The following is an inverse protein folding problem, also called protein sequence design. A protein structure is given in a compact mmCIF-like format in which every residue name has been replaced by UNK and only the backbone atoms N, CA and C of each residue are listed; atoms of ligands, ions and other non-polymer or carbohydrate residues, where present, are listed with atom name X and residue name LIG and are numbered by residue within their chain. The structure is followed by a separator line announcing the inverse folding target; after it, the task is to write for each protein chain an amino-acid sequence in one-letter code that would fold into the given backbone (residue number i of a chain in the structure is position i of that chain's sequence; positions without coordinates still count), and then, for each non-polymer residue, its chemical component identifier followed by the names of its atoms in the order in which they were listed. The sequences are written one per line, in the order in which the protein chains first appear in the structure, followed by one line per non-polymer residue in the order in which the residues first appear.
data_IF_216025966993
#
_entry.id   IF_216025966993
#
_cell.length_a   1.000
_cell.length_b   1.000
_cell.length_c   1.000
_cell.angle_alpha   90.00
_cell.angle_beta   90.00
_cell.angle_gamma   90.00
#
_symmetry.space_group_name_H-M   'P 1'
#
loop_
_entity.id
_entity.type
_entity.pdbx_description
1 polymer ?
#
# COMPACT_ATOMS: atom_id res chain seq x y z
N UNK A 1 -44.24 14.58 23.57
CA UNK A 1 -43.72 13.67 23.37
C UNK A 1 -42.22 13.54 23.17
N UNK A 2 -41.68 13.65 24.38
CA UNK A 2 -39.81 13.90 24.55
C UNK A 2 -38.86 12.67 22.81
N UNK A 3 -38.09 14.14 22.54
CA UNK A 3 -37.02 13.86 21.68
C UNK A 3 -36.53 12.66 21.93
N UNK A 4 -35.85 11.91 21.44
CA UNK A 4 -35.07 10.77 21.12
C UNK A 4 -33.80 11.37 20.67
N UNK A 5 -32.84 11.57 21.24
CA UNK A 5 -31.50 12.22 21.45
C UNK A 5 -30.85 10.99 20.54
N UNK A 6 -30.85 11.34 19.00
CA UNK A 6 -30.08 10.49 18.79
C UNK A 6 -28.37 10.04 18.85
N UNK A 7 -27.91 8.86 19.39
CA UNK A 7 -26.75 8.63 20.37
C UNK A 7 -25.89 9.16 19.04
N UNK A 8 -25.04 10.07 19.70
CA UNK A 8 -23.82 10.37 18.29
C UNK A 8 -22.64 9.14 18.34
N UNK A 9 -23.04 8.57 16.90
CA UNK A 9 -21.91 7.64 16.39
C UNK A 9 -20.84 8.44 16.85
N UNK A 10 -19.51 7.83 17.46
CA UNK A 10 -18.49 8.37 17.81
C UNK A 10 -17.58 8.50 15.59
N UNK A 11 -16.70 9.79 16.04
CA UNK A 11 -16.46 9.68 14.64
C UNK A 11 -15.08 8.54 14.25
N UNK A 12 -15.40 7.88 13.47
CA UNK A 12 -14.37 7.00 12.52
C UNK A 12 -13.16 7.21 12.61
N UNK A 13 -11.93 7.20 13.26
CA UNK A 13 -10.58 7.58 13.14
C UNK A 13 -9.90 6.54 12.84
N UNK A 14 -9.78 6.14 11.25
CA UNK A 14 -8.67 5.03 10.82
C UNK A 14 -7.50 6.05 10.64
N UNK A 15 -6.03 5.13 10.91
CA UNK A 15 -4.95 5.62 10.75
C UNK A 15 -4.25 5.51 9.48
N UNK A 16 -3.51 6.23 8.74
CA UNK A 16 -2.66 6.31 7.71
C UNK A 16 -2.29 5.16 7.54
N UNK A 17 -1.46 4.37 8.27
CA UNK A 17 -1.02 3.02 8.28
C UNK A 17 -2.51 2.02 7.64
N UNK A 18 -3.39 2.14 8.72
CA UNK A 18 -4.55 1.43 8.86
C UNK A 18 -5.06 1.35 6.97
N UNK A 19 -5.19 2.79 6.61
CA UNK A 19 -5.53 3.08 5.16
C UNK A 19 -4.87 2.50 4.14
N UNK A 20 -3.77 2.86 3.89
CA UNK A 20 -2.61 2.06 3.32
C UNK A 20 -2.63 0.81 3.41
N UNK A 21 -2.91 -0.02 4.44
CA UNK A 21 -2.94 -1.37 4.69
C UNK A 21 -3.89 -1.73 3.66
N UNK A 22 -5.24 -1.61 3.93
CA UNK A 22 -6.45 -2.00 3.73
C UNK A 22 -6.73 -1.79 1.93
N UNK A 23 -6.19 -0.38 1.32
CA UNK A 23 -6.30 -0.42 -0.11
C UNK A 23 -4.98 -0.82 -0.98
N UNK A 24 -3.99 -1.36 -0.05
CA UNK A 24 -2.75 -2.30 -0.34
C UNK A 24 -3.81 -3.62 -0.87
N UNK A 25 -4.30 -4.01 0.11
CA UNK A 25 -4.24 -5.89 0.17
C UNK A 25 -5.26 -5.65 -0.28
N UNK A 26 -6.43 -4.72 -0.38
CA UNK A 26 -7.73 -5.10 -1.59
C UNK A 26 -7.78 -5.01 -2.78
N UNK A 27 -6.13 -5.05 -3.49
CA UNK A 27 -6.06 -5.00 -4.71
C UNK A 27 -7.20 -3.94 -5.61
N UNK A 28 -7.68 -2.81 -5.07
CA UNK A 28 -8.80 -2.07 -5.74
C UNK A 28 -9.79 -2.78 -6.34
N UNK A 29 -10.01 -4.11 -5.76
CA UNK A 29 -11.62 -4.98 -5.63
C UNK A 29 -12.11 -4.58 -4.83
N UNK A 30 -13.31 -4.82 -4.56
CA UNK A 30 -14.89 -5.46 -3.78
C UNK A 30 -14.18 -6.56 -3.35
N UNK A 31 -14.06 -6.54 -1.95
CA UNK A 31 -13.49 -8.15 -1.27
C UNK A 31 -15.09 -9.04 -1.33
N UNK A 32 -16.50 -8.48 -1.37
CA UNK A 32 -17.42 -9.60 -1.78
C UNK A 32 -16.87 -10.70 -2.25
N UNK A 33 -17.40 -11.58 -2.24
CA UNK A 33 -17.21 -13.12 -3.70
C UNK A 33 -17.67 -12.29 -4.54
N UNK A 34 -17.09 -13.16 -6.01
CA UNK A 34 -16.93 -12.54 -7.43
C UNK A 34 -17.45 -11.33 -7.52
N UNK A 35 -17.09 -10.52 -6.70
CA UNK A 35 -17.27 -9.07 -7.57
C UNK A 35 -16.29 -8.31 -7.91
N UNK A 36 -15.98 -8.22 -9.00
CA UNK A 36 -15.30 -7.96 -10.05
C UNK A 36 -15.52 -6.16 -10.01
N UNK A 37 -16.27 -5.48 -8.84
CA UNK A 37 -16.13 -3.86 -8.69
C UNK A 37 -14.82 -3.37 -8.46
N UNK A 38 -14.34 -2.29 -9.11
CA UNK A 38 -13.49 -1.12 -8.73
C UNK A 38 -13.68 -0.45 -7.72
N UNK A 39 -13.14 -0.44 -6.59
CA UNK A 39 -12.63 0.33 -5.59
C UNK A 39 -12.22 2.13 -5.42
N UNK A 40 -11.68 1.66 -6.69
CA UNK A 40 -10.83 3.23 -7.04
C UNK A 40 -10.43 3.46 -8.80
N UNK A 41 -11.10 5.17 -9.00
CA UNK A 41 -11.32 5.06 -10.84
C UNK A 41 -10.36 6.25 -11.01
N UNK A 42 -9.62 5.88 -11.57
CA UNK A 42 -8.07 7.48 -11.98
C UNK A 42 -8.84 8.16 -12.93
N UNK A 43 -8.99 9.76 -12.78
CA UNK A 43 -8.87 10.55 -13.44
C UNK A 43 -7.60 11.59 -13.31
N UNK A 44 -7.76 12.48 -14.37
CA UNK A 44 -6.97 13.63 -14.81
C UNK A 44 -6.91 13.94 -13.59
N UNK A 45 -7.74 14.25 -13.00
CA UNK A 45 -7.26 15.22 -11.75
C UNK A 45 -6.56 14.22 -10.27
N UNK A 46 -6.59 12.68 -10.31
CA UNK A 46 -6.25 11.72 -9.73
C UNK A 46 -6.86 10.76 -9.54
N UNK A 47 -6.69 9.93 -8.82
CA UNK A 47 -7.83 8.66 -7.75
C UNK A 47 -8.51 9.19 -7.04
N UNK A 48 -9.89 8.47 -7.48
CA UNK A 48 -11.14 9.07 -6.82
C UNK A 48 -12.01 7.44 -6.20
N UNK A 49 -11.76 7.44 -5.00
CA UNK A 49 -11.89 6.43 -4.19
C UNK A 49 -13.59 6.24 -4.02
N UNK A 50 -13.81 5.06 -4.96
CA UNK A 50 -15.67 5.11 -4.74
C UNK A 50 -15.51 3.55 -3.84
N UNK A 51 -14.99 2.91 -2.93
CA UNK A 51 -15.10 1.94 -1.95
C UNK A 51 -15.33 2.67 -0.84
N UNK A 52 -16.22 1.86 -0.41
CA UNK A 52 -16.66 2.03 1.29
C UNK A 52 -16.42 0.94 2.39
N UNK A 53 -15.53 1.62 3.50
CA UNK A 53 -14.82 0.97 4.64
C UNK A 53 -15.76 0.21 5.46
N UNK A 54 -16.17 -0.96 5.62
CA UNK A 54 -17.17 -2.00 6.33
C UNK A 54 -16.29 -2.53 7.67
N UNK A 55 -17.26 -2.22 8.73
CA UNK A 55 -16.21 -2.94 9.94
C UNK A 55 -16.75 -4.70 9.77
N UNK A 56 -16.01 -5.53 9.99
CA UNK A 56 -16.14 -7.12 10.43
C UNK A 56 -17.45 -7.19 11.21
N UNK A 57 -16.86 -6.60 12.59
CA UNK A 57 -17.33 -6.81 14.12
C UNK A 57 -18.16 -4.77 13.91
N UNK A 58 -18.93 -4.84 14.95
CA UNK A 58 -20.08 -3.60 14.73
C UNK A 58 -18.77 -2.08 14.97
N UNK A 59 -18.46 -0.96 14.35
CA UNK A 59 -18.18 0.20 14.65
C UNK A 59 -18.40 0.46 16.22
N UNK A 60 -19.90 0.34 16.42
CA UNK A 60 -20.05 0.22 18.18
C UNK A 60 -20.99 -0.62 18.88
N UNK A 61 -21.65 -0.46 20.01
CA UNK A 61 -22.50 -1.89 20.32
C UNK A 61 -23.91 -1.90 20.20
N UNK A 62 -24.04 -0.85 19.87
CA UNK A 62 -25.47 -0.58 19.16
C UNK A 62 -25.87 -0.65 17.95
N UNK A 63 -24.47 -0.98 16.68
CA UNK A 63 -24.35 -1.55 15.48
C UNK A 63 -24.48 -2.81 14.92
N UNK A 64 -24.44 -3.41 13.56
CA UNK A 64 -24.14 -4.79 13.36
C UNK A 64 -22.80 -5.40 14.05
N UNK A 65 -23.42 -6.31 13.85
CA UNK A 65 -22.60 -7.52 14.75
C UNK A 65 -22.07 -6.75 15.61
N UNK A 66 -22.73 -6.62 16.71
CA UNK A 66 -21.78 -5.36 17.77
C UNK A 66 -20.82 -6.62 19.14
N UNK A 67 -19.26 -6.34 19.12
CA UNK A 67 -18.95 -6.97 20.18
C UNK A 67 -18.46 -6.08 21.93
N UNK A 68 -18.90 -5.86 22.04
CA UNK A 68 -18.49 -5.05 23.79
C UNK A 68 -17.23 -5.70 23.95
N UNK A 69 -16.61 -6.24 24.03
CA UNK A 69 -15.43 -7.05 23.81
C UNK A 69 -13.95 -6.03 23.55
N UNK A 70 -14.88 -5.75 21.91
CA UNK A 70 -13.79 -5.31 20.94
C UNK A 70 -13.44 -3.72 21.58
N UNK A 71 -11.93 -3.44 21.82
CA UNK A 71 -11.66 -2.22 21.78
C UNK A 71 -11.74 -1.13 21.01
N UNK A 72 -11.24 -0.15 21.30
CA UNK A 72 -11.57 1.43 20.47
C UNK A 72 -10.48 0.99 19.42
N UNK A 73 -9.31 0.97 20.08
CA UNK A 73 -8.15 1.01 18.61
C UNK A 73 -8.70 -0.10 18.00
N UNK A 74 -9.20 -1.41 18.73
CA UNK A 74 -9.15 -2.89 17.67
C UNK A 74 -10.75 -2.33 16.35
N UNK A 75 -11.82 -1.78 16.87
CA UNK A 75 -12.54 -0.90 15.92
C UNK A 75 -12.27 -0.61 14.53
N UNK A 76 -11.32 0.59 14.76
CA UNK A 76 -11.25 1.05 13.69
C UNK A 76 -9.59 0.39 13.20
N UNK A 77 -8.64 -0.62 13.80
CA UNK A 77 -8.24 -1.35 13.15
C UNK A 77 -8.10 -2.22 12.03
N UNK A 78 -7.14 -2.51 11.31
CA UNK A 78 -6.74 -3.13 10.21
C UNK A 78 -7.77 -4.46 9.79
N UNK A 79 -7.49 -5.05 10.75
CA UNK A 79 -7.96 -6.40 11.04
C UNK A 79 -9.49 -6.33 11.37
N UNK A 80 -10.13 -5.43 11.50
CA UNK A 80 -11.69 -5.23 12.17
C UNK A 80 -12.27 -4.62 10.39
N UNK A 81 -11.57 -4.15 9.29
CA UNK A 81 -12.14 -4.04 8.52
C UNK A 81 -12.05 -4.67 6.88
N UNK A 82 -12.91 -3.89 6.24
CA UNK A 82 -13.17 -4.82 4.59
C UNK A 82 -13.31 -3.73 3.57
N UNK A 83 -12.51 -3.25 2.97
CA UNK A 83 -13.16 -2.47 1.73
C UNK A 83 -14.58 -3.48 0.79
N UNK A 84 -15.25 -2.44 0.67
CA UNK A 84 -16.83 -3.39 -0.18
C UNK A 84 -17.01 -1.86 -1.27
N UNK A 85 -17.47 -2.44 -2.42
CA UNK A 85 -18.28 -1.41 -3.00
C UNK A 85 -19.42 -1.24 -2.59
N UNK A 86 -20.03 0.16 -2.76
CA UNK A 86 -21.12 0.77 -2.16
C UNK A 86 -22.17 0.24 -2.35
N UNK A 87 -22.70 -0.99 -3.06
CA UNK A 87 -23.65 -1.99 -3.00
C UNK A 87 -23.90 -3.06 -1.88
N UNK A 88 -22.50 -3.24 -1.77
CA UNK A 88 -21.92 -4.95 -1.02
C UNK A 88 -21.70 -4.33 0.60
N UNK A 89 -20.97 -3.10 0.37
CA UNK A 89 -20.94 -2.32 1.37
C UNK A 89 -22.61 -1.83 2.20
N UNK A 90 -23.82 -1.30 1.67
CA UNK A 90 -25.05 -1.55 2.14
C UNK A 90 -25.95 -2.54 2.54
N UNK A 91 -25.62 -4.23 2.08
CA UNK A 91 -26.13 -5.45 1.81
C UNK A 91 -25.47 -5.47 3.25
N UNK A 92 -24.51 -5.19 3.76
CA UNK A 92 -23.68 -6.21 4.69
C UNK A 92 -24.24 -5.44 6.25
N UNK A 93 -23.75 -3.67 5.58
CA UNK A 93 -25.44 -2.94 6.84
C UNK A 93 -26.21 -2.81 7.17
N UNK A 94 -27.01 -3.60 6.54
CA UNK A 94 -28.33 -3.51 6.25
C UNK A 94 -29.24 -4.93 6.73
N UNK A 95 -28.29 -5.79 6.56
CA UNK A 95 -29.01 -7.21 6.77
C UNK A 95 -27.79 -8.13 7.48
N UNK A 96 -27.61 -7.71 8.30
CA UNK A 96 -26.21 -8.17 9.21
C UNK A 96 -26.43 -9.53 9.71
N UNK A 97 -27.61 -10.42 9.88
CA UNK A 97 -28.17 -11.77 10.02
C UNK A 97 -27.59 -12.33 8.37
N UNK A 98 -27.25 -11.84 7.28
CA UNK A 98 -27.16 -12.57 6.42
C UNK A 98 -25.44 -12.61 6.24
N UNK A 99 -24.90 -11.37 6.97
CA UNK A 99 -23.36 -11.39 7.07
C UNK A 99 -22.75 -11.53 8.28
N UNK A 100 -22.80 -12.50 8.57
CA UNK A 100 -21.69 -12.56 10.19
C UNK A 100 -20.56 -12.12 9.80
N UNK A 101 -19.60 -12.37 11.26
CA UNK A 101 -18.70 -12.36 11.45
C UNK A 101 -17.37 -12.97 10.76
N UNK A 102 -17.64 -14.35 10.62
CA UNK A 102 -17.00 -15.12 9.55
C UNK A 102 -16.91 -15.04 8.22
N UNK A 103 -17.92 -14.86 7.64
CA UNK A 103 -18.13 -14.36 6.57
C UNK A 103 -17.38 -13.68 6.18
N UNK A 104 -17.45 -12.11 6.17
CA UNK A 104 -16.55 -10.92 6.48
C UNK A 104 -15.29 -11.36 7.07
N UNK A 105 -14.72 -11.97 7.74
CA UNK A 105 -13.69 -12.30 7.45
C UNK A 105 -13.10 -13.48 6.61
N UNK A 106 -13.55 -14.11 6.26
CA UNK A 106 -13.37 -14.77 5.28
C UNK A 106 -12.93 -14.41 3.59
N UNK A 107 -13.95 -12.99 3.72
CA UNK A 107 -13.90 -12.66 2.24
C UNK A 107 -12.87 -11.49 2.56
N UNK A 108 -12.23 -10.88 3.52
CA UNK A 108 -11.26 -10.22 3.78
C UNK A 108 -10.14 -11.46 3.18
N UNK A 109 -9.77 -12.12 3.91
CA UNK A 109 -8.52 -13.11 3.68
C UNK A 109 -8.55 -13.30 2.36
N UNK A 110 -9.46 -14.07 1.79
CA UNK A 110 -9.55 -13.99 0.14
C UNK A 110 -9.37 -13.24 -0.80
N UNK A 111 -9.80 -12.31 -0.52
CA UNK A 111 -9.21 -10.99 -1.09
C UNK A 111 -8.22 -10.34 -1.04
N UNK A 112 -7.14 -10.48 -0.19
CA UNK A 112 -5.78 -10.41 0.33
C UNK A 112 -5.33 -11.35 -0.54
N UNK A 113 -5.94 -12.75 -0.50
CA UNK A 113 -4.96 -13.75 -0.88
C UNK A 113 -4.93 -13.46 -2.84
N UNK A 114 -5.83 -12.89 -3.15
CA UNK A 114 -6.30 -13.11 -4.84
C UNK A 114 -5.45 -11.56 -4.88
N UNK A 115 -5.33 -10.88 -3.87
CA UNK A 115 -4.23 -9.38 -4.30
C UNK A 115 -2.62 -10.07 -4.19
N UNK A 116 -2.55 -10.73 -3.58
CA UNK A 116 -1.17 -11.26 -3.47
C UNK A 116 -1.09 -12.10 -4.91
N UNK A 117 -1.74 -13.11 -5.02
CA UNK A 117 -1.47 -13.65 -6.25
C UNK A 117 -1.44 -12.48 -7.89
N UNK A 118 -2.61 -11.77 -8.00
CA UNK A 118 -2.25 -11.03 -8.79
C UNK A 118 -1.04 -9.96 -9.04
N UNK A 119 -0.49 -9.40 -7.78
CA UNK A 119 0.53 -9.06 -7.42
C UNK A 119 2.07 -10.14 -7.77
N UNK A 120 1.86 -11.01 -7.63
CA UNK A 120 3.11 -12.43 -8.28
C UNK A 120 2.81 -12.10 -9.37
N UNK A 121 1.48 -12.66 -10.28
CA UNK A 121 1.39 -12.22 -11.51
C UNK A 121 1.95 -11.20 -12.43
N UNK A 122 1.61 -10.01 -11.54
CA UNK A 122 2.30 -8.43 -12.32
C UNK A 122 3.48 -8.43 -12.41
N UNK A 123 4.27 -9.14 -11.39
CA UNK A 123 5.92 -9.24 -11.00
C UNK A 123 6.47 -9.82 -12.83
N UNK A 124 5.70 -11.19 -12.78
CA UNK A 124 6.20 -11.69 -14.11
C UNK A 124 6.55 -11.22 -15.23
N UNK A 125 5.41 -9.78 -15.12
CA UNK A 125 4.89 -9.21 -16.83
C UNK A 125 5.50 -7.40 -16.10
N UNK A 126 6.54 -7.64 -14.53
CA UNK A 126 7.56 -6.31 -14.70
C UNK A 126 8.40 -6.14 -16.21
N UNK A 127 8.14 -5.18 -17.28
CA UNK A 127 9.16 -4.94 -18.26
C UNK A 127 10.03 -3.58 -17.93
N UNK A 128 10.48 -3.03 -19.16
CA UNK A 128 11.32 -1.95 -18.98
C UNK A 128 10.57 -0.83 -18.93
N UNK A 129 9.45 -0.71 -20.00
CA UNK A 129 8.22 0.60 -19.67
C UNK A 129 7.77 0.55 -17.82
N UNK A 130 7.61 -0.02 -17.40
CA UNK A 130 7.09 0.35 -15.66
C UNK A 130 8.57 0.52 -14.91
N UNK A 131 9.22 0.07 -14.72
CA UNK A 131 10.84 0.14 -14.49
C UNK A 131 11.66 1.37 -14.82
N UNK A 132 10.89 2.27 -15.96
CA UNK A 132 11.46 3.51 -16.63
C UNK A 132 10.59 4.43 -16.07
N UNK A 133 9.21 4.41 -15.78
CA UNK A 133 8.46 5.52 -14.97
C UNK A 133 8.56 5.49 -13.69
N UNK A 134 8.72 4.41 -12.85
CA UNK A 134 9.06 4.29 -11.62
C UNK A 134 10.06 5.29 -11.64
N UNK A 135 11.09 4.71 -12.23
CA UNK A 135 12.62 5.41 -11.83
C UNK A 135 12.44 6.96 -12.20
N UNK A 136 11.64 7.44 -13.39
CA UNK A 136 11.93 8.64 -13.44
C UNK A 136 10.79 9.28 -12.38
N UNK A 137 10.22 8.64 -12.06
CA UNK A 137 9.71 9.56 -10.57
C UNK A 137 10.19 9.76 -9.49
N UNK A 138 11.05 8.84 -9.63
CA UNK A 138 12.64 9.18 -8.25
C UNK A 138 13.39 10.00 -8.98
N UNK A 139 13.81 10.14 -10.15
CA UNK A 139 14.97 10.84 -10.91
C UNK A 139 14.80 12.09 -10.25
N UNK A 140 13.85 12.94 -9.87
CA UNK A 140 14.22 14.48 -9.40
C UNK A 140 14.46 14.66 -8.48
N UNK A 141 15.79 13.92 -7.77
CA UNK A 141 16.18 14.42 -6.73
C UNK A 141 17.70 15.49 -7.23
N UNK A 142 17.69 16.17 -6.10
CA UNK A 142 18.95 17.10 -6.21
C UNK A 142 20.46 16.48 -5.83
N UNK A 143 21.10 16.22 -7.11
CA UNK A 143 22.28 15.69 -6.82
C UNK A 143 23.83 15.98 -5.83
N UNK A 144 23.16 16.88 -5.07
CA UNK A 144 23.85 17.84 -4.03
C UNK A 144 23.80 16.94 -2.58
N UNK A 145 22.89 15.78 -2.65
CA UNK A 145 22.72 15.29 -1.57
C UNK A 145 23.98 13.77 -1.17
N UNK A 146 24.89 14.11 -0.35
CA UNK A 146 26.19 13.46 0.54
C UNK A 146 25.49 12.14 0.02
N UNK A 147 26.30 10.71 -0.52
CA UNK A 147 26.31 9.76 -0.67
C UNK A 147 27.41 8.80 0.30
N UNK A 148 26.57 8.33 1.12
CA UNK A 148 26.84 7.59 2.25
C UNK A 148 27.63 5.97 1.42
N UNK A 149 29.04 5.53 1.97
CA UNK A 149 29.17 4.03 1.75
C UNK A 149 28.40 2.96 1.57
N UNK A 150 28.22 2.41 0.18
CA UNK A 150 27.31 1.00 0.29
C UNK A 150 27.73 0.00 1.48
N UNK A 151 27.01 -0.23 2.93
CA UNK A 151 27.25 -1.12 3.30
C UNK A 151 25.86 -2.17 2.90
N UNK A 152 26.39 -3.22 2.71
CA UNK A 152 24.84 -4.38 2.24
C UNK A 152 24.96 -5.27 3.75
N UNK A 153 23.59 -4.05 4.26
CA UNK A 153 23.08 -4.95 5.42
C UNK A 153 21.83 -5.77 4.89
N UNK A 154 21.66 -7.30 5.75
CA UNK A 154 20.50 -7.85 5.14
C UNK A 154 19.34 -6.93 5.00
N UNK A 155 18.42 -7.76 3.85
CA UNK A 155 17.44 -6.96 4.44
C UNK A 155 16.34 -7.19 5.68
N UNK A 156 16.41 -8.17 6.33
CA UNK A 156 15.44 -8.72 7.55
C UNK A 156 16.57 -7.09 8.46
N UNK A 157 17.42 -7.38 8.70
CA UNK A 157 17.91 -6.52 9.72
C UNK A 157 17.65 -4.80 9.51
N UNK A 158 17.34 -5.11 8.03
CA UNK A 158 17.07 -3.28 7.76
C UNK A 158 15.06 -3.28 8.46
N UNK A 159 14.75 -4.40 7.91
CA UNK A 159 12.84 -4.02 8.42
C UNK A 159 12.85 -4.07 9.78
N UNK A 160 14.06 -5.04 10.69
CA UNK A 160 13.75 -4.93 12.12
C UNK A 160 14.50 -3.68 12.72
N UNK A 161 15.41 -2.90 12.10
CA UNK A 161 15.69 -1.33 12.40
C UNK A 161 14.68 -0.50 11.91
N UNK A 162 13.87 -1.05 11.09
CA UNK A 162 13.04 0.57 10.51
C UNK A 162 11.37 0.10 10.94
N UNK A 163 11.05 -0.56 11.83
CA UNK A 163 9.61 -1.06 12.13
C UNK A 163 8.73 -1.90 11.03
N UNK A 164 9.53 -2.62 10.62
CA UNK A 164 8.44 -2.80 9.13
C UNK A 164 8.05 -4.46 9.93
N UNK A 165 7.12 -4.55 9.21
CA UNK A 165 6.56 -5.71 10.09
C UNK A 165 5.70 -6.86 8.96
N UNK A 166 5.34 -7.75 9.16
CA UNK A 166 4.95 -9.19 8.98
C UNK A 166 3.75 -7.98 7.60
N UNK A 167 3.34 -7.53 7.85
CA UNK A 167 2.17 -6.98 6.96
C UNK A 167 2.98 -6.33 4.99
N UNK A 168 3.71 -6.32 5.75
CA UNK A 168 4.68 -5.73 4.17
C UNK A 168 5.37 -7.04 3.16
N UNK A 169 5.29 -8.15 4.54
CA UNK A 169 6.22 -9.21 3.59
C UNK A 169 5.48 -9.35 2.41
N UNK A 170 4.73 -9.54 2.28
CA UNK A 170 4.48 -10.12 0.76
C UNK A 170 4.77 -9.42 -0.47
N UNK A 171 4.97 -8.10 -0.69
CA UNK A 171 5.07 -7.04 -1.26
C UNK A 171 6.70 -6.92 -0.96
N UNK A 172 7.48 -7.10 0.05
CA UNK A 172 9.02 -7.18 0.14
C UNK A 172 9.33 -8.35 -0.31
N UNK A 173 8.47 -9.55 -0.75
CA UNK A 173 9.09 -10.87 -1.24
C UNK A 173 9.57 -10.73 -2.49
N UNK A 174 8.04 -10.30 -3.09
CA UNK A 174 7.85 -9.94 -4.86
C UNK A 174 8.95 -8.46 -5.36
N UNK A 175 8.77 -7.68 -3.97
CA UNK A 175 9.73 -6.26 -4.49
C UNK A 175 11.36 -7.00 -4.93
N UNK A 176 11.54 -7.62 -3.24
CA UNK A 176 13.18 -8.09 -3.54
C UNK A 176 13.76 -9.63 -4.76
N UNK A 177 12.50 -9.89 -4.89
CA UNK A 177 12.71 -11.40 -6.12
C UNK A 177 12.75 -10.05 -7.40
N UNK A 178 12.49 -9.09 -7.57
CA UNK A 178 12.58 -8.25 -8.87
C UNK A 178 13.28 -7.05 -9.02
N UNK A 179 13.76 -7.31 -7.70
CA UNK A 179 15.28 -6.21 -6.98
C UNK A 179 16.17 -5.88 -8.44
N UNK A 180 17.21 -7.48 -8.60
CA UNK A 180 17.71 -7.36 -9.58
C UNK A 180 17.32 -6.71 -11.17
N UNK A 181 16.23 -7.01 -11.50
CA UNK A 181 15.52 -6.75 -12.92
C UNK A 181 15.69 -5.01 -12.64
N UNK A 182 15.36 -4.60 -11.76
CA UNK A 182 15.51 -2.81 -11.28
C UNK A 182 17.10 -2.34 -11.19
N UNK A 183 17.66 -3.60 -10.72
CA UNK A 183 18.88 -2.79 -10.74
C UNK A 183 19.96 -3.18 -12.35
N UNK A 184 19.97 -3.71 -13.04
CA UNK A 184 20.30 -4.25 -14.35
C UNK A 184 19.70 -2.75 -15.34
N UNK A 185 18.08 -2.89 -14.83
CA UNK A 185 17.55 -1.58 -15.31
C UNK A 185 18.39 -0.46 -15.54
N UNK A 186 18.84 -0.34 -14.12
CA UNK A 186 19.00 1.60 -13.35
C UNK A 186 21.04 1.12 -13.87
N UNK A 187 21.47 0.11 -14.15
CA UNK A 187 22.80 0.41 -14.89
C UNK A 187 22.79 0.19 -16.16
N UNK A 188 21.64 -0.32 -17.40
CA UNK A 188 21.99 0.14 -18.45
C UNK A 188 21.41 1.49 -18.64
N UNK A 189 20.73 2.24 -18.10
CA UNK A 189 20.94 3.66 -17.62
C UNK A 189 21.52 4.56 -17.63
N UNK A 190 21.72 4.00 -16.61
CA UNK A 190 23.81 4.96 -16.26
C UNK A 190 24.69 4.91 -17.71
N UNK A 191 24.37 3.88 -18.94
CA UNK A 191 25.35 4.21 -19.58
C UNK A 191 25.07 5.10 -20.81
N UNK A 192 23.57 5.75 -20.54
CA UNK A 192 22.73 6.82 -21.53
C UNK A 192 23.15 8.26 -20.75
N UNK A 193 22.96 8.18 -19.60
CA UNK A 193 23.15 8.93 -18.27
C UNK A 193 23.85 8.59 -17.20
N UNK A 194 25.60 8.52 -16.84
CA UNK A 194 25.94 8.49 -15.91
C UNK A 194 25.58 9.12 -14.38
N UNK A 195 24.93 10.09 -14.51
CA UNK A 195 24.10 11.11 -13.25
C UNK A 195 22.28 10.32 -12.57
N UNK A 196 22.48 8.90 -13.99
CA UNK A 196 21.12 8.68 -13.37
C UNK A 196 20.72 8.07 -12.11
N UNK A 197 21.75 7.02 -12.19
CA UNK A 197 21.63 5.84 -10.60
C UNK A 197 21.93 7.14 -8.90
N UNK A 198 22.49 8.52 -9.25
CA UNK A 198 22.64 9.32 -8.23
C UNK A 198 21.48 9.92 -7.96
N UNK A 199 20.28 10.59 -9.62
CA UNK A 199 19.24 11.09 -9.30
C UNK A 199 18.82 10.27 -8.37
N UNK A 200 18.19 8.98 -8.93
CA UNK A 200 17.34 8.55 -8.36
C UNK A 200 17.17 8.32 -6.86
N UNK A 201 18.57 8.26 -6.64
CA UNK A 201 18.84 7.84 -5.09
C UNK A 201 18.46 9.23 -4.34
N UNK A 202 19.19 10.19 -4.43
CA UNK A 202 18.90 11.66 -4.48
C UNK A 202 17.76 12.01 -4.19
N UNK A 203 16.20 11.50 -5.27
CA UNK A 203 14.96 11.83 -4.79
C UNK A 203 14.42 10.95 -4.45
N UNK A 204 14.95 9.88 -3.91
CA UNK A 204 14.46 8.56 -3.13
C UNK A 204 14.86 8.54 -1.18
N UNK A 205 16.05 9.30 -1.60
CA UNK A 205 16.50 10.36 0.07
C UNK A 205 15.14 11.06 0.60
N UNK A 206 15.31 12.41 -0.35
CA UNK A 206 14.36 13.23 -0.75
C UNK A 206 13.00 12.93 0.02
N UNK A 207 12.66 12.18 -0.82
CA UNK A 207 11.02 11.75 -0.56
C UNK A 207 10.40 11.23 0.40
N UNK A 208 11.99 10.14 1.15
CA UNK A 208 12.41 9.55 2.19
C UNK A 208 11.45 10.63 3.47
N UNK A 209 12.87 11.37 3.11
CA UNK A 209 13.19 12.89 4.65
C UNK A 209 11.15 13.79 4.46
N UNK A 210 11.14 13.85 3.06
CA UNK A 210 9.85 14.36 3.16
C UNK A 210 8.48 13.70 3.75
N UNK A 211 8.84 12.23 3.68
CA UNK A 211 7.60 11.58 4.56
C UNK A 211 7.79 11.31 5.93
N UNK A 212 9.40 11.31 6.28
CA UNK A 212 9.89 11.24 7.96
C UNK A 212 9.10 12.73 8.65
N UNK A 213 9.58 13.63 8.32
CA UNK A 213 9.83 14.70 8.51
C UNK A 213 7.94 15.37 8.74
N UNK A 214 6.81 14.14 8.08
CA UNK A 214 5.68 14.18 8.18
C UNK A 214 5.02 13.04 9.50
N UNK A 215 6.41 12.44 10.37
CA UNK A 215 6.45 11.96 11.42
C UNK A 215 5.67 10.03 10.66
N UNK A 216 6.09 9.91 9.57
CA UNK A 216 5.36 8.65 9.46
C UNK A 216 6.94 7.74 9.16
N UNK A 217 6.83 6.79 9.77
CA UNK A 217 7.96 5.68 10.47
C UNK A 217 7.11 3.89 10.09
N UNK A 218 8.25 3.20 10.30
CA UNK A 218 7.74 1.71 10.02
C UNK A 218 6.74 1.54 8.78
N UNK A 219 6.06 0.75 8.60
CA UNK A 219 5.07 0.24 7.57
C UNK A 219 4.49 1.34 7.07
N UNK A 220 4.00 2.32 7.40
CA UNK A 220 3.51 3.73 6.57
C UNK A 220 4.19 4.15 5.86
N UNK A 221 5.28 4.59 5.86
CA UNK A 221 6.86 4.87 5.34
C UNK A 221 7.22 4.51 4.50
N UNK A 222 7.25 2.93 4.53
CA UNK A 222 7.64 1.84 3.30
C UNK A 222 6.42 2.03 2.23
N UNK A 223 5.09 2.14 3.08
CA UNK A 223 3.81 1.96 1.74
C UNK A 223 3.69 3.50 1.27
N UNK A 224 4.15 4.14 2.49
CA UNK A 224 4.25 5.79 1.32
C UNK A 224 5.29 5.74 0.40
N UNK A 225 6.42 5.46 0.22
CA UNK A 225 7.01 5.20 -0.91
C UNK A 225 7.11 4.44 -1.67
N UNK A 226 6.36 3.40 -1.35
CA UNK A 226 5.70 2.53 -2.90
C UNK A 226 4.74 3.26 -3.36
N UNK A 227 3.70 3.94 -2.67
CA UNK A 227 2.76 4.78 -3.22
C UNK A 227 3.20 5.71 -3.90
N UNK A 228 4.13 6.27 -3.90
CA UNK A 228 4.55 7.55 -4.84
C UNK A 228 5.37 7.05 -6.04
N UNK A 229 6.14 5.62 -5.96
CA UNK A 229 6.51 5.23 -7.22
C UNK A 229 5.68 4.52 -7.82
N UNK A 230 4.06 4.04 -7.42
CA UNK A 230 3.53 3.41 -8.12
C UNK A 230 2.51 4.81 -8.80
N UNK A 231 2.03 5.42 -8.16
CA UNK A 231 1.04 6.40 -8.55
C UNK A 231 1.25 7.11 -9.61
N UNK A 232 2.60 7.56 -9.90
CA UNK A 232 3.87 8.05 -10.54
C UNK A 232 3.22 7.92 -12.18
N UNK A 233 3.05 6.12 -12.08
CA UNK A 233 2.47 5.32 -13.97
C UNK A 233 1.01 5.59 -13.73
N UNK A 234 0.35 5.94 -13.37
CA UNK A 234 -0.49 5.81 -13.22
C UNK A 234 -1.60 7.27 -14.18
N UNK A 235 -2.07 6.54 -15.18
CA UNK A 235 -3.26 7.70 -16.11
C UNK A 235 -4.63 6.96 -15.99
N UNK A 236 -5.60 7.63 -16.51
CA UNK A 236 -6.73 7.16 -16.56
C UNK A 236 -7.01 6.43 -17.52
N UNK A 237 -5.80 5.84 -18.13
CA UNK A 237 -6.12 4.45 -19.20
C UNK A 237 -5.65 3.64 -18.23
N UNK A 238 -5.39 3.20 -17.18
CA UNK A 238 -3.81 2.85 -16.53
C UNK A 238 -5.65 1.53 -16.05
N UNK A 239 -5.61 0.27 -16.31
CA UNK A 239 -6.39 -0.67 -16.05
C UNK A 239 -6.26 -1.42 -14.58
N UNK A 240 -6.84 -2.17 -13.69
CA UNK A 240 -6.55 -2.77 -12.58
C UNK A 240 -5.38 -3.71 -12.82
N UNK A 241 -5.19 -3.96 -13.95
CA UNK A 241 -3.94 -5.47 -14.12
C UNK A 241 -2.98 -5.01 -14.45
N UNK A 242 -2.90 -3.31 -15.01
CA UNK A 242 -1.60 -2.86 -15.56
C UNK A 242 -1.21 -2.27 -13.84
N UNK A 243 -2.26 -2.01 -13.06
CA UNK A 243 -1.54 -1.58 -11.94
C UNK A 243 -0.62 -2.62 -11.01
N UNK A 244 -1.08 -3.90 -10.95
CA UNK A 244 -0.82 -5.07 -10.37
C UNK A 244 1.52 -5.30 -10.92
N UNK A 245 1.23 -4.58 -12.16
CA UNK A 245 2.64 -4.84 -13.00
C UNK A 245 3.17 -3.47 -12.40
N UNK A 246 2.51 -2.41 -12.60
CA UNK A 246 3.38 -1.07 -11.84
C UNK A 246 3.61 -1.31 -10.46
N UNK A 247 2.63 -1.85 -9.89
CA UNK A 247 2.82 -1.65 -8.34
C UNK A 247 4.13 -2.87 -7.93
N UNK A 248 4.19 -3.87 -8.79
CA UNK A 248 5.57 -5.05 -8.46
C UNK A 248 7.06 -4.38 -9.53
N UNK A 249 6.65 -3.60 -10.24
CA UNK A 249 7.74 -2.23 -10.70
C UNK A 249 8.43 -1.76 -9.84
N UNK A 250 7.28 -0.98 -9.02
CA UNK A 250 7.69 -0.42 -7.66
C UNK A 250 7.92 -0.67 -6.38
N UNK A 251 7.78 -1.91 -6.56
CA UNK A 251 8.37 -2.58 -4.81
C UNK A 251 9.75 -3.43 -5.32
N UNK A 252 10.10 -3.31 -6.53
CA UNK A 252 11.31 -4.12 -7.15
C UNK A 252 12.42 -2.53 -7.08
N UNK A 253 11.90 -1.71 -7.71
CA UNK A 253 12.49 -0.32 -7.76
C UNK A 253 12.95 0.14 -6.07
N UNK A 254 11.86 -0.01 -5.08
CA UNK A 254 12.10 0.27 -3.86
C UNK A 254 12.86 -0.27 -3.43
N UNK A 255 12.66 -1.58 -3.56
CA UNK A 255 13.73 -2.79 -2.49
C UNK A 255 14.94 -3.34 -3.08
N UNK A 256 15.30 -2.65 -4.39
CA UNK A 256 16.65 -2.17 -5.01
C UNK A 256 16.96 -0.65 -4.07
N UNK A 257 16.61 0.27 -3.73
CA UNK A 257 17.05 1.10 -3.06
C UNK A 257 17.06 1.15 -1.74
N UNK A 258 16.04 0.29 -1.37
CA UNK A 258 16.12 -0.18 0.11
C UNK A 258 17.60 -0.88 0.12
N UNK A 259 17.94 -2.15 -0.90
CA UNK A 259 19.51 -2.77 -0.77
C UNK A 259 20.62 -2.03 -0.61
N UNK A 260 20.43 -0.84 -1.31
CA UNK A 260 21.76 -0.21 -1.88
C UNK A 260 21.99 1.17 -0.92
N UNK A 261 20.75 1.77 -0.08
CA UNK A 261 20.58 3.22 0.34
C UNK A 261 20.83 3.25 1.82
N UNK A 262 21.48 3.61 2.85
CA UNK A 262 21.79 3.96 4.16
C UNK A 262 20.73 4.25 4.41
N UNK A 263 19.47 4.70 4.10
CA UNK A 263 18.56 5.80 4.81
C UNK A 263 17.69 4.83 5.23
N UNK A 264 17.97 3.01 5.56
CA UNK A 264 17.53 2.32 6.04
C UNK A 264 18.21 1.47 7.18
N UNK A 265 19.54 2.09 7.27
CA UNK A 265 20.44 1.53 8.07
C UNK A 265 20.07 1.71 9.81
N UNK A 266 20.45 0.96 10.68
CA UNK A 266 19.85 1.93 11.86
C UNK A 266 21.22 2.52 12.45
N UNK A 267 20.46 3.21 13.45
CA UNK A 267 21.66 4.48 13.75
C UNK A 267 23.11 3.88 14.48
N UNK A 268 24.30 3.97 13.77
CA UNK A 268 25.58 3.81 14.43
C UNK A 268 26.10 3.33 15.32
#
# INVERSE_FOLDING_TARGET
MPHNEIGGSMPRNYSPLTLKQLFLTSGHYCAFPECTSAIVHFTDSGPVVLGEIAHIEGSSDDGPRPNPSLSSSSRDGYGNLVILCAHHHNLVDKIDSAYPVEALQEWKRDAEQATAEKLSIGATSVSFAELQIVCNAFADGDIDLPSTPMIAVPPQEKMDANGLTEAIRPTMTIGLAQAPQAADFIRRQAQLSSRFPARIRAGFVQEYDRLHSKGRVGDELFLSLLDFGANSAVSPQTDLSRMFVIRAAAAAVLCHLFEVCDVFEPPA
#
